data_IF_234844934387
#
_entry.id   IF_234844934387
#
_cell.length_a   1.000
_cell.length_b   1.000
_cell.length_c   1.000
_cell.angle_alpha   90.00
_cell.angle_beta   90.00
_cell.angle_gamma   90.00
#
_symmetry.space_group_name_H-M   'P 1'
#
loop_
_entity.id
_entity.type
_entity.pdbx_description
1 polymer ?
#
# COMPACT_ATOMS: atom_id res chain seq x y z
N UNK A 1 -21.42 1.71 -10.30
CA UNK A 1 -20.29 0.41 -11.08
C UNK A 1 -21.07 -0.53 -11.27
N UNK A 2 -21.90 -0.76 -12.83
CA UNK A 2 -22.81 -1.56 -13.07
C UNK A 2 -21.25 -3.27 -12.61
N UNK A 3 -22.11 -4.29 -12.50
CA UNK A 3 -21.40 -5.44 -12.80
C UNK A 3 -21.67 -6.02 -13.97
N UNK A 4 -22.15 -5.36 -15.31
CA UNK A 4 -21.84 -6.35 -16.42
C UNK A 4 -20.57 -7.76 -16.72
N UNK A 5 -19.75 -7.37 -16.21
CA UNK A 5 -18.81 -7.68 -16.43
C UNK A 5 -18.56 -9.31 -15.88
N UNK A 6 -19.20 -9.60 -14.84
CA UNK A 6 -19.45 -10.62 -13.89
C UNK A 6 -20.29 -11.50 -14.15
N UNK A 7 -21.19 -11.47 -14.89
CA UNK A 7 -22.07 -11.95 -14.70
C UNK A 7 -23.16 -12.91 -13.71
N UNK A 8 -23.21 -11.79 -12.55
CA UNK A 8 -23.74 -12.23 -11.40
C UNK A 8 -24.12 -10.78 -10.99
N UNK A 9 -25.40 -10.85 -10.71
CA UNK A 9 -26.35 -9.64 -10.30
C UNK A 9 -26.44 -9.28 -9.01
N UNK A 10 -25.88 -8.11 -8.75
CA UNK A 10 -25.62 -7.58 -7.35
C UNK A 10 -24.40 -5.71 -7.58
N UNK A 11 -25.00 -5.41 -6.36
CA UNK A 11 -24.22 -4.24 -6.06
C UNK A 11 -22.97 -4.00 -5.67
N UNK A 12 -21.78 -3.73 -7.02
CA UNK A 12 -20.71 -4.08 -6.19
C UNK A 12 -20.27 -3.03 -5.39
N UNK A 13 -20.93 -1.98 -5.61
CA UNK A 13 -20.43 -0.58 -4.89
C UNK A 13 -20.60 -0.94 -3.59
N UNK A 14 -21.75 -1.51 -2.99
CA UNK A 14 -22.41 -2.31 -1.82
C UNK A 14 -21.58 -2.97 -1.21
N UNK A 15 -20.72 -4.28 -2.24
CA UNK A 15 -19.97 -5.18 -1.91
C UNK A 15 -18.76 -4.35 -1.41
N UNK A 16 -17.90 -3.58 -2.40
CA UNK A 16 -16.56 -2.62 -2.02
C UNK A 16 -16.93 -1.83 -0.60
N UNK A 17 -17.96 -1.29 -0.59
CA UNK A 17 -18.12 -0.66 0.55
C UNK A 17 -18.47 -1.89 2.14
N UNK A 18 -18.64 -2.72 2.11
CA UNK A 18 -18.51 -3.55 3.37
C UNK A 18 -17.60 -4.43 3.41
N UNK A 19 -16.02 -4.42 2.48
CA UNK A 19 -14.76 -4.67 2.65
C UNK A 19 -14.06 -4.10 3.69
N UNK A 20 -13.87 -4.26 4.78
CA UNK A 20 -12.81 -3.85 5.72
C UNK A 20 -11.64 -3.67 5.66
N UNK A 21 -10.42 -3.34 4.48
CA UNK A 21 -9.64 -3.15 3.72
C UNK A 21 -9.73 -1.92 3.08
N UNK A 22 -9.39 -0.97 3.24
CA UNK A 22 -9.55 0.76 2.62
C UNK A 22 -9.05 0.10 1.61
N UNK A 23 -10.05 1.31 0.69
CA UNK A 23 -9.90 0.89 -0.62
C UNK A 23 -10.20 2.60 -1.45
N UNK A 24 -9.84 3.12 -2.24
CA UNK A 24 -10.50 4.33 -3.00
C UNK A 24 -10.23 4.28 -4.55
N UNK A 25 -11.17 4.96 -5.07
CA UNK A 25 -11.40 5.28 -6.85
C UNK A 25 -10.96 6.60 -7.06
N UNK A 26 -9.59 6.53 -7.46
CA UNK A 26 -9.00 8.02 -8.22
C UNK A 26 -9.68 8.23 -9.84
N UNK A 27 -9.93 9.42 -10.34
CA UNK A 27 -9.97 9.51 -11.41
C UNK A 27 -9.01 9.68 -12.69
N UNK A 28 -8.54 9.95 -13.33
CA UNK A 28 -7.50 10.15 -14.41
C UNK A 28 -7.23 11.85 -14.37
N UNK A 29 -6.93 12.29 -13.24
CA UNK A 29 -7.18 13.82 -13.17
C UNK A 29 -6.47 13.21 -11.40
N UNK A 30 -6.16 12.56 -10.79
CA UNK A 30 -5.62 12.04 -9.70
C UNK A 30 -6.82 12.84 -8.41
N UNK A 31 -8.30 13.05 -9.12
CA UNK A 31 -9.32 13.14 -7.86
C UNK A 31 -10.02 12.51 -7.07
N UNK A 32 -10.25 12.07 -5.68
CA UNK A 32 -10.40 10.69 -5.06
C UNK A 32 -11.89 10.79 -5.37
N UNK A 33 -12.56 9.94 -5.91
CA UNK A 33 -14.16 9.86 -6.00
C UNK A 33 -14.78 9.09 -5.28
N UNK A 34 -14.01 8.08 -4.91
CA UNK A 34 -14.88 7.17 -4.02
C UNK A 34 -14.09 6.74 -2.83
N UNK A 35 -14.08 6.20 -2.04
CA UNK A 35 -13.53 5.69 -0.82
C UNK A 35 -14.71 5.05 -0.17
N UNK A 36 -13.70 3.61 0.60
CA UNK A 36 -15.18 2.80 1.76
C UNK A 36 -15.18 3.35 2.86
N UNK A 37 -15.88 3.06 3.41
CA UNK A 37 -15.79 3.68 4.82
C UNK A 37 -14.97 3.25 6.09
N UNK A 38 -13.87 1.94 5.02
CA UNK A 38 -12.65 1.42 6.01
C UNK A 38 -11.21 2.64 6.15
N UNK A 39 -11.51 3.38 4.30
CA UNK A 39 -10.91 4.70 4.06
C UNK A 39 -10.95 5.93 4.88
N UNK A 40 -12.46 5.87 4.91
CA UNK A 40 -12.77 6.66 5.60
C UNK A 40 -12.48 7.10 7.17
N UNK A 41 -12.57 6.24 8.05
CA UNK A 41 -11.90 6.18 9.20
C UNK A 41 -10.52 6.50 9.41
N UNK A 42 -9.94 5.57 8.00
CA UNK A 42 -8.50 5.88 8.05
C UNK A 42 -7.71 7.82 7.85
N UNK A 43 -8.47 7.93 6.99
CA UNK A 43 -7.91 9.36 6.67
C UNK A 43 -9.20 10.57 6.65
N UNK A 44 -10.16 10.23 7.11
CA UNK A 44 -11.39 11.18 6.89
C UNK A 44 -12.00 11.38 6.02
N UNK A 45 -12.65 11.72 5.42
CA UNK A 45 -13.53 12.27 4.33
C UNK A 45 -12.61 12.95 3.55
N UNK A 46 -12.26 12.40 2.19
CA UNK A 46 -11.29 13.17 1.03
C UNK A 46 -11.57 12.94 -0.06
N UNK A 47 -12.77 12.49 -0.16
CA UNK A 47 -13.57 12.58 -1.71
C UNK A 47 -13.14 13.91 -2.20
N UNK A 48 -13.29 14.18 -3.80
CA UNK A 48 -13.09 15.45 -4.68
C UNK A 48 -11.96 16.30 -3.86
N UNK A 49 -10.91 15.77 -3.13
CA UNK A 49 -9.60 15.99 -2.70
C UNK A 49 -8.63 15.09 -4.09
N UNK A 50 -7.66 16.02 -4.28
CA UNK A 50 -6.89 15.47 -5.17
C UNK A 50 -5.61 14.48 -4.43
N UNK A 51 -5.34 13.20 -4.62
CA UNK A 51 -4.25 12.15 -3.95
C UNK A 51 -3.66 12.73 -3.39
N UNK A 52 -2.93 13.65 -3.68
CA UNK A 52 -1.24 14.46 -3.29
C UNK A 52 -2.09 15.28 -2.08
N UNK A 53 -3.33 15.65 -1.25
CA UNK A 53 -3.32 16.31 -0.24
C UNK A 53 -3.63 15.47 0.73
N UNK A 54 -3.36 14.22 0.86
CA UNK A 54 -3.55 12.92 1.52
C UNK A 54 -2.14 12.31 1.42
N UNK A 55 -1.06 12.75 0.77
CA UNK A 55 0.29 11.91 0.45
C UNK A 55 1.51 13.18 1.22
N UNK A 56 2.03 12.71 2.17
CA UNK A 56 3.00 13.25 2.74
C UNK A 56 4.18 13.64 1.98
N UNK A 57 4.53 14.87 2.02
CA UNK A 57 5.39 15.82 0.88
C UNK A 57 6.35 14.80 0.44
N UNK A 58 7.43 14.31 1.00
CA UNK A 58 8.41 13.47 0.72
C UNK A 58 8.32 12.39 -0.19
N UNK A 59 6.89 11.70 -0.34
CA UNK A 59 6.01 10.80 -1.18
C UNK A 59 5.44 11.38 -2.62
N UNK A 60 5.62 12.48 -2.40
CA UNK A 60 4.15 13.23 -3.40
C UNK A 60 5.30 13.00 -4.91
N UNK A 61 6.05 13.05 -5.01
CA UNK A 61 6.95 12.98 -6.15
C UNK A 61 6.55 11.30 -6.95
N UNK A 62 7.19 10.49 -5.68
CA UNK A 62 7.25 9.02 -6.47
C UNK A 62 5.52 8.64 -6.14
N UNK A 63 4.72 9.32 -5.54
CA UNK A 63 2.81 8.96 -5.48
C UNK A 63 2.71 9.09 -7.25
N UNK A 64 3.22 10.63 -7.84
CA UNK A 64 2.64 10.82 -8.94
C UNK A 64 2.97 10.27 -10.10
N UNK A 65 4.40 9.88 -10.31
CA UNK A 65 4.78 9.32 -10.90
C UNK A 65 4.24 7.51 -11.36
N UNK A 66 4.06 6.92 -10.34
CA UNK A 66 3.48 5.75 -10.17
C UNK A 66 1.99 5.97 -10.52
N UNK A 67 1.34 7.17 -10.35
CA UNK A 67 0.00 7.46 -10.82
C UNK A 67 0.06 7.35 -12.31
N UNK A 68 0.43 8.23 -12.96
CA UNK A 68 0.94 8.58 -14.20
C UNK A 68 1.15 7.20 -15.08
N UNK A 69 1.61 6.51 -14.68
CA UNK A 69 2.27 5.29 -15.40
C UNK A 69 0.83 4.45 -15.66
N UNK A 70 0.41 4.83 -14.24
CA UNK A 70 -1.06 3.85 -14.32
C UNK A 70 -1.69 4.25 -15.44
N UNK A 71 -2.47 5.52 -15.72
CA UNK A 71 -3.03 6.68 -16.18
C UNK A 71 -2.73 6.23 -17.37
N UNK A 72 -1.83 6.72 -18.12
CA UNK A 72 -1.17 5.86 -18.78
C UNK A 72 -1.39 4.48 -19.68
N UNK A 73 -1.65 3.60 -18.97
CA UNK A 73 -1.79 2.13 -18.86
C UNK A 73 -0.30 1.40 -19.12
N UNK A 74 0.88 2.17 -18.71
CA UNK A 74 2.28 1.24 -19.16
C UNK A 74 2.35 0.41 -17.94
N UNK A 75 1.63 0.16 -16.58
CA UNK A 75 1.52 0.00 -15.91
C UNK A 75 0.47 -0.89 -15.17
N UNK A 76 0.33 -2.31 -15.20
CA UNK A 76 -0.88 -3.26 -15.27
C UNK A 76 -1.09 -2.95 -13.95
N UNK A 77 0.06 -3.24 -12.62
CA UNK A 77 -0.15 -3.19 -11.50
C UNK A 77 0.73 -2.36 -10.30
N UNK A 78 0.51 -1.84 -9.41
CA UNK A 78 1.97 -1.22 -8.95
C UNK A 78 1.45 -1.67 -6.83
N UNK A 79 2.70 -2.32 -6.52
CA UNK A 79 3.01 -2.10 -5.22
C UNK A 79 4.03 -1.47 -5.05
N UNK A 80 3.22 -0.10 -4.16
CA UNK A 80 4.14 1.11 -3.51
C UNK A 80 3.89 0.88 -1.61
N UNK A 81 4.93 1.97 -1.23
CA UNK A 81 4.94 2.88 0.07
C UNK A 81 4.40 4.42 0.11
N UNK A 82 3.89 4.47 0.55
CA UNK A 82 3.63 5.88 0.69
C UNK A 82 3.43 6.47 2.63
N UNK A 83 3.75 7.29 2.98
CA UNK A 83 3.08 7.94 4.48
C UNK A 83 1.69 8.75 4.00
N UNK A 84 0.64 7.90 4.42
CA UNK A 84 -0.84 9.18 4.39
C UNK A 84 -0.45 10.23 5.91
N UNK A 85 -1.39 11.08 4.86
CA UNK A 85 -1.92 12.27 5.99
C UNK A 85 -3.60 12.23 6.12
N UNK A 86 -3.98 12.08 7.49
CA UNK A 86 -5.43 12.11 7.54
C UNK A 86 -5.71 13.70 7.24
N UNK A 87 -6.85 13.54 7.41
CA UNK A 87 -7.69 15.18 7.50
C UNK A 87 -7.66 16.08 8.89
N UNK A 88 -6.81 15.05 9.56
CA UNK A 88 -6.68 15.14 11.05
C UNK A 88 -5.02 15.80 11.00
N UNK A 89 -4.52 15.62 10.60
CA UNK A 89 -3.33 15.56 10.26
C UNK A 89 -2.33 14.06 11.09
N UNK A 90 -3.10 13.31 10.97
CA UNK A 90 -2.48 11.99 11.46
C UNK A 90 -1.35 11.19 10.09
N UNK A 91 -0.17 10.60 10.49
CA UNK A 91 0.30 9.97 9.71
C UNK A 91 0.39 8.76 9.93
N UNK A 92 0.36 8.41 8.41
CA UNK A 92 0.36 6.32 8.61
C UNK A 92 0.64 5.65 7.61
N UNK A 93 1.41 5.07 7.81
CA UNK A 93 2.47 4.29 6.87
C UNK A 93 1.98 3.31 6.81
N UNK A 94 1.80 3.03 5.07
CA UNK A 94 0.66 2.51 4.28
C UNK A 94 1.29 1.33 3.42
N UNK A 95 1.06 0.18 2.73
CA UNK A 95 1.29 -0.01 1.55
C UNK A 95 0.04 0.33 0.76
N UNK A 96 0.38 0.46 -0.55
CA UNK A 96 -0.26 0.75 -1.48
C UNK A 96 -0.66 -0.20 -2.74
N UNK A 97 -1.62 -0.83 -2.67
CA UNK A 97 -1.75 -1.91 -3.83
C UNK A 97 -2.92 -0.93 -4.97
N UNK A 98 -2.40 -0.94 -6.19
CA UNK A 98 -3.69 -0.21 -7.65
C UNK A 98 -2.97 -0.64 -8.78
N UNK A 99 -4.10 -0.79 -8.95
CA UNK A 99 -4.54 -1.15 -10.68
C UNK A 99 -5.32 -0.23 -11.56
N UNK A 100 -5.09 0.14 -12.83
CA UNK A 100 -5.87 1.09 -13.81
C UNK A 100 -7.77 0.13 -13.77
N UNK A 101 -8.13 1.48 -14.00
CA UNK A 101 -9.48 1.22 -13.68
C UNK A 101 -9.94 1.21 -15.12
N UNK A 102 -10.19 -0.03 -15.91
CA UNK A 102 -10.32 0.07 -17.73
C UNK A 102 -12.02 0.48 -17.49
N UNK A 103 -12.51 0.63 -18.87
CA UNK A 103 -13.77 0.76 -19.57
C UNK A 103 -12.94 0.70 -21.49
N UNK A 104 -13.20 -0.72 -21.13
CA UNK A 104 -12.48 -1.61 -22.81
C UNK A 104 -11.12 -1.07 -23.01
N UNK A 105 -10.39 -0.26 -23.54
CA UNK A 105 -8.76 -0.10 -23.93
C UNK A 105 -8.53 0.86 -23.35
N UNK A 106 -9.34 1.86 -22.40
CA UNK A 106 -9.41 3.47 -22.02
C UNK A 106 -9.16 3.22 -20.44
N UNK A 107 -8.05 3.44 -19.87
CA UNK A 107 -7.85 3.74 -18.47
C UNK A 107 -8.98 4.86 -18.38
N UNK A 108 -10.22 5.02 -17.38
CA UNK A 108 -11.22 5.47 -16.59
C UNK A 108 -10.66 6.53 -15.51
N UNK A 109 -9.74 5.26 -14.81
CA UNK A 109 -9.08 5.79 -13.28
C UNK A 109 -8.60 5.02 -12.92
N UNK A 110 -8.12 4.52 -11.41
CA UNK A 110 -7.36 4.33 -10.41
C UNK A 110 -8.08 3.60 -9.39
N UNK A 111 -8.27 2.27 -9.38
CA UNK A 111 -8.64 1.67 -7.96
C UNK A 111 -7.33 1.45 -7.13
N UNK A 112 -7.17 1.32 -5.93
CA UNK A 112 -6.63 1.26 -5.05
C UNK A 112 -6.97 0.53 -3.55
N UNK A 113 -6.09 -0.46 -3.15
CA UNK A 113 -6.45 -0.46 -1.83
C UNK A 113 -5.28 -0.28 -0.71
N UNK A 114 -4.97 0.03 0.26
CA UNK A 114 -4.36 0.52 1.33
C UNK A 114 -4.49 -0.20 2.65
N UNK A 115 -3.19 -1.20 2.60
CA UNK A 115 -2.45 -1.51 3.86
C UNK A 115 -1.99 -0.88 4.19
N UNK A 116 -2.35 -0.50 5.99
CA UNK A 116 -2.14 0.09 6.66
C UNK A 116 -2.95 0.32 8.12
N UNK A 117 -1.73 -0.06 8.87
CA UNK A 117 -2.39 0.10 10.67
C UNK A 117 -2.34 1.49 10.75
N UNK A 118 -3.54 2.35 11.10
CA UNK A 118 -2.93 3.47 12.32
C UNK A 118 -2.31 3.36 13.52
N UNK A 119 -1.27 4.14 13.31
CA UNK A 119 0.06 4.54 14.29
C UNK A 119 -0.77 4.54 16.04
N UNK A 120 -1.27 3.62 16.16
CA UNK A 120 -1.32 3.36 17.77
C UNK A 120 -0.26 3.85 18.26
N UNK A 121 -0.53 5.25 19.28
CA UNK A 121 0.07 5.95 20.39
C UNK A 121 0.55 4.75 21.13
N UNK A 122 2.51 5.12 21.15
CA UNK A 122 3.18 3.92 22.00
C UNK A 122 2.86 3.51 22.98
N UNK A 123 2.75 2.26 22.41
CA UNK A 123 2.19 1.10 23.88
C UNK A 123 3.81 0.29 23.17
N UNK A 124 4.68 -0.10 24.01
CA UNK A 124 5.77 -0.44 24.16
C UNK A 124 6.22 -1.51 23.11
N UNK A 125 6.58 -1.28 21.82
CA UNK A 125 6.43 -2.00 20.77
C UNK A 125 6.93 -3.41 20.63
N UNK A 126 6.06 -4.36 20.31
CA UNK A 126 6.42 -5.77 19.93
C UNK A 126 5.90 -5.05 18.69
N UNK A 127 7.07 -6.12 17.78
CA UNK A 127 7.38 -5.53 16.58
C UNK A 127 6.00 -6.34 15.74
N UNK A 128 5.22 -5.52 15.31
CA UNK A 128 4.28 -6.20 14.45
C UNK A 128 4.56 -6.04 13.06
N UNK A 129 5.21 -7.26 12.60
CA UNK A 129 5.48 -7.09 11.19
C UNK A 129 4.63 -7.35 10.51
N UNK A 130 4.05 -6.83 9.33
CA UNK A 130 3.36 -7.23 8.36
C UNK A 130 3.54 -8.57 7.57
N UNK A 131 2.69 -9.47 6.94
CA UNK A 131 2.89 -10.45 6.35
C UNK A 131 3.88 -10.42 5.52
N UNK A 132 3.81 -9.34 4.69
CA UNK A 132 4.62 -9.36 3.90
C UNK A 132 6.33 -8.80 4.34
N UNK A 133 6.25 -8.12 5.41
CA UNK A 133 7.65 -7.92 6.10
C UNK A 133 8.20 -9.24 6.45
N UNK A 134 7.14 -10.08 6.97
CA UNK A 134 7.92 -11.60 7.49
C UNK A 134 8.26 -12.30 6.62
N UNK A 135 7.86 -12.41 5.07
CA UNK A 135 8.01 -12.90 4.08
C UNK A 135 9.54 -12.70 3.59
N UNK A 136 9.94 -11.07 3.82
CA UNK A 136 11.47 -10.45 3.47
C UNK A 136 11.96 -10.54 4.47
N UNK A 137 11.62 -10.50 6.02
CA UNK A 137 12.34 -11.00 7.10
C UNK A 137 13.31 -12.49 6.68
N UNK A 138 12.24 -13.56 6.47
CA UNK A 138 12.80 -14.94 6.27
C UNK A 138 13.21 -15.00 5.20
N UNK A 139 13.08 -14.28 3.84
CA UNK A 139 14.26 -14.56 2.93
C UNK A 139 15.76 -13.85 3.15
N UNK A 140 15.73 -12.62 4.33
CA UNK A 140 16.94 -11.91 4.38
C UNK A 140 17.91 -12.79 5.62
N UNK A 141 16.98 -13.80 6.42
CA UNK A 141 17.53 -14.38 7.61
C UNK A 141 18.09 -15.91 6.31
N UNK A 142 17.72 -16.40 5.25
CA UNK A 142 18.18 -17.05 4.29
C UNK A 142 19.67 -16.97 3.22
N UNK A 143 19.68 -15.43 3.60
CA UNK A 143 21.10 -14.84 2.92
C UNK A 143 20.53 -14.61 1.49
N UNK A 144 19.31 -14.26 1.28
CA UNK A 144 19.07 -13.48 -0.13
C UNK A 144 19.07 -12.24 0.32
N UNK A 145 20.20 -12.37 -1.22
CA UNK A 145 19.96 -10.36 -1.68
C UNK A 145 18.75 -9.58 -2.40
N UNK A 146 18.65 -8.41 -2.03
CA UNK A 146 17.33 -8.45 -2.67
C UNK A 146 17.12 -8.07 -4.21
N UNK A 147 18.06 -8.39 -5.22
CA UNK A 147 17.62 -8.77 -6.58
C UNK A 147 17.06 -10.27 -6.78
N UNK A 148 16.69 -11.30 -5.72
CA UNK A 148 16.51 -12.56 -5.20
C UNK A 148 15.43 -12.50 -4.48
N UNK A 149 15.51 -11.77 -4.05
CA UNK A 149 13.96 -11.55 -3.02
C UNK A 149 12.85 -10.96 -4.22
N UNK A 150 13.62 -10.17 -4.84
CA UNK A 150 12.46 -9.57 -5.63
C UNK A 150 12.04 -10.39 -6.47
N UNK A 151 13.02 -11.31 -7.35
CA UNK A 151 12.44 -12.37 -8.13
C UNK A 151 11.40 -13.31 -7.65
N UNK A 152 11.96 -13.82 -6.64
CA UNK A 152 11.06 -14.85 -5.65
C UNK A 152 9.81 -14.44 -5.50
N UNK A 153 9.51 -13.06 -4.97
CA UNK A 153 8.34 -11.89 -4.63
C UNK A 153 7.82 -11.72 -5.62
N UNK A 154 8.26 -11.76 -7.12
CA UNK A 154 7.94 -11.07 -8.28
C UNK A 154 7.57 -9.50 -8.09
N UNK A 155 8.53 -9.09 -7.48
CA UNK A 155 8.50 -7.95 -6.84
C UNK A 155 9.61 -6.81 -7.52
N UNK A 156 9.76 -5.36 -8.00
CA UNK A 156 10.74 -4.87 -8.40
C UNK A 156 11.89 -4.90 -6.74
N UNK A 157 13.31 -4.62 -7.38
CA UNK A 157 13.91 -4.52 -6.33
C UNK A 157 13.88 -3.42 -5.74
N UNK A 158 13.29 -2.40 -5.93
CA UNK A 158 12.91 -1.04 -5.29
C UNK A 158 11.58 -0.70 -3.97
N UNK A 159 10.73 -1.87 -5.09
CA UNK A 159 9.70 -2.42 -4.04
C UNK A 159 10.20 -3.29 -2.96
N UNK A 160 11.24 -4.09 -2.93
CA UNK A 160 12.06 -5.14 -2.12
C UNK A 160 12.97 -3.67 -0.90
N UNK A 161 13.52 -3.36 -1.69
CA UNK A 161 14.66 -1.86 -1.16
C UNK A 161 13.68 -1.30 0.37
N UNK A 162 12.61 -0.94 -0.03
CA UNK A 162 11.32 -0.10 0.45
C UNK A 162 10.75 -1.49 1.87
N UNK A 163 10.25 -2.37 1.10
CA UNK A 163 10.56 -3.34 2.62
C UNK A 163 11.03 -3.45 3.56
N UNK A 164 12.16 -3.64 3.03
CA UNK A 164 13.39 -3.90 3.84
C UNK A 164 13.96 -2.58 4.56
N UNK A 165 13.55 -1.11 3.72
CA UNK A 165 13.98 -0.04 5.00
C UNK A 165 12.79 -0.04 6.16
N UNK A 166 11.47 -0.30 5.47
CA UNK A 166 10.32 -0.57 7.12
C UNK A 166 10.45 -1.45 7.70
N UNK A 167 10.73 -2.69 7.44
CA UNK A 167 11.53 -3.76 8.29
C UNK A 167 12.44 -3.50 9.35
N UNK A 168 13.40 -2.72 8.56
CA UNK A 168 14.66 -2.18 9.80
C UNK A 168 14.01 -1.02 10.60
N UNK A 169 13.39 -0.41 10.26
CA UNK A 169 12.27 0.98 11.47
C UNK A 169 11.42 0.17 12.50
N UNK A 170 10.40 -0.64 11.42
CA UNK A 170 9.99 -1.94 12.57
C UNK A 170 10.67 -2.21 13.73
N UNK A 171 11.43 -2.97 13.36
CA UNK A 171 12.47 -3.74 14.43
C UNK A 171 13.54 -3.27 15.07
N UNK A 172 13.20 -1.27 14.37
CA UNK A 172 14.41 -0.22 14.98
C UNK A 172 16.01 -0.89 15.37
N UNK A 173 16.49 -1.24 14.13
CA UNK A 173 17.69 -1.93 13.30
C UNK A 173 18.02 -0.79 12.18
N UNK A 174 19.37 -0.86 12.51
CA UNK A 174 19.98 -0.10 10.97
C UNK A 174 20.63 -0.85 10.15
N UNK A 175 21.00 -1.88 10.43
CA UNK A 175 21.77 -2.99 9.32
C UNK A 175 20.80 -4.51 9.21
N UNK A 176 21.23 -4.67 7.62
CA UNK A 176 20.75 -6.42 7.54
C UNK A 176 20.59 -7.16 8.94
N UNK A 177 22.38 -7.14 9.18
CA UNK A 177 22.77 -8.15 10.29
C UNK A 177 21.97 -8.28 11.37
N UNK A 178 21.95 -6.94 11.86
CA UNK A 178 20.64 -6.51 12.92
C UNK A 178 19.90 -6.75 13.04
N UNK A 179 18.97 -6.48 11.68
CA UNK A 179 17.44 -7.59 11.72
C UNK A 179 17.45 -8.77 11.56
N UNK A 180 18.65 -10.09 11.07
CA UNK A 180 18.48 -10.77 10.91
C UNK A 180 19.06 -11.17 12.49
N UNK A 181 19.51 -10.67 13.19
CA UNK A 181 19.75 -11.18 15.10
C UNK A 181 18.74 -10.75 15.71
N UNK A 182 17.18 -9.79 15.63
CA UNK A 182 16.41 -9.55 16.48
C UNK A 182 15.20 -10.39 15.88
N UNK A 183 15.36 -10.88 14.37
CA UNK A 183 14.22 -11.83 13.87
C UNK A 183 14.33 -13.42 14.77
N UNK A 184 15.42 -13.84 15.30
CA UNK A 184 15.11 -14.53 16.12
C UNK A 184 15.13 -14.94 17.73
N UNK A 185 14.64 -13.53 18.09
CA UNK A 185 13.88 -12.79 19.06
C UNK A 185 12.71 -12.95 18.78
N UNK A 186 12.18 -12.88 17.59
CA UNK A 186 10.27 -12.88 17.30
C UNK A 186 9.60 -13.59 16.82
N UNK A 187 10.51 -14.48 16.22
CA UNK A 187 9.53 -15.86 16.03
C UNK A 187 9.87 -16.88 17.35
N UNK A 188 8.81 -17.26 17.99
CA UNK A 188 9.08 -18.54 18.67
C UNK A 188 8.76 -19.58 17.75
N UNK A 189 9.29 -20.68 18.17
CA UNK A 189 8.96 -21.98 17.26
C UNK A 189 8.35 -22.74 17.49
#
# INVERSE_FOLDING_TARGET
MTAAGLGVGGDVEQALGSVGVPSYVLDTTGVVRWINPAAERLLGDVRGRHFTSVVAPEDTHRARESFSRKVLGTTPATESTAVLVSTTGTRVDVELSAVPLRDGERVVGVFGLIDGHPAETPIVPQPHLTPRQVEVLRLLEQGRSTKQIAAELHLSTETVRNHVRRLFRALGVHSRLEAVAAARNVTPD
#
